data_IF_756821168835
#
_entry.id   IF_756821168835
#
_cell.length_a   1.000
_cell.length_b   1.000
_cell.length_c   1.000
_cell.angle_alpha   90.00
_cell.angle_beta   90.00
_cell.angle_gamma   90.00
#
_symmetry.space_group_name_H-M   'P 1'
#
loop_
_entity.id
_entity.type
_entity.pdbx_description
1 polymer ?
#
# COMPACT_ATOMS: atom_id res chain seq x y z
N UNK A 1 14.15 5.98 30.27
CA UNK A 1 13.69 6.87 29.17
C UNK A 1 13.54 6.10 27.81
N UNK A 2 12.55 6.09 27.01
CA UNK A 2 12.65 5.17 25.61
C UNK A 2 12.49 6.16 24.74
N UNK A 3 13.90 6.20 23.95
CA UNK A 3 13.99 6.74 22.92
C UNK A 3 13.34 6.11 21.85
N UNK A 4 12.75 7.15 21.26
CA UNK A 4 11.73 6.57 19.86
C UNK A 4 12.83 6.32 19.03
N UNK A 5 12.45 5.06 18.96
CA UNK A 5 12.99 3.72 18.16
C UNK A 5 13.44 4.60 16.66
N UNK A 6 14.39 3.67 16.24
CA UNK A 6 15.19 4.47 15.01
C UNK A 6 14.68 4.86 13.94
N UNK A 7 13.24 4.29 13.87
CA UNK A 7 11.93 4.50 12.84
C UNK A 7 11.74 6.34 13.25
N UNK A 8 11.90 6.98 11.63
CA UNK A 8 11.37 8.34 12.06
C UNK A 8 10.07 8.73 12.48
N UNK A 9 10.04 9.59 13.33
CA UNK A 9 8.59 10.48 13.31
C UNK A 9 7.93 11.08 12.56
N UNK A 10 7.41 10.30 11.18
CA UNK A 10 6.96 11.03 10.25
C UNK A 10 5.66 11.46 10.85
N UNK A 11 5.54 12.38 10.69
CA UNK A 11 4.44 12.80 11.38
C UNK A 11 2.85 13.31 10.11
N UNK A 12 3.19 11.87 9.06
CA UNK A 12 2.09 11.70 8.04
C UNK A 12 2.02 10.32 8.15
N UNK A 13 1.20 9.97 9.52
CA UNK A 13 0.25 8.94 9.70
C UNK A 13 -0.10 7.71 8.23
N UNK A 14 0.13 6.82 8.17
CA UNK A 14 0.24 5.98 7.40
C UNK A 14 -1.36 5.12 7.91
N UNK A 15 -2.06 5.96 7.15
CA UNK A 15 -4.13 5.78 7.15
C UNK A 15 -4.20 3.84 6.68
N UNK A 16 -3.38 3.35 5.90
CA UNK A 16 -3.58 2.20 5.48
C UNK A 16 -2.40 1.33 4.36
N UNK A 17 -2.19 0.81 3.86
CA UNK A 17 -1.64 -0.16 2.54
C UNK A 17 -2.58 -1.30 1.86
N UNK A 18 -2.70 -1.26 0.68
CA UNK A 18 -3.08 -1.93 -0.33
C UNK A 18 -2.16 -2.52 -1.16
N UNK A 19 -2.38 -4.41 -1.28
CA UNK A 19 -1.91 -4.47 -2.22
C UNK A 19 -2.89 -5.57 -3.18
N UNK A 20 -2.16 -5.21 -4.16
CA UNK A 20 -3.47 -5.40 -5.64
C UNK A 20 -2.63 -6.09 -6.70
N UNK A 21 -3.27 -7.25 -6.99
CA UNK A 21 -2.44 -7.77 -8.41
C UNK A 21 -3.30 -6.91 -9.45
N UNK A 22 -1.98 -6.86 -10.36
CA UNK A 22 -2.43 -6.20 -11.63
C UNK A 22 -1.60 -6.63 -13.19
N UNK A 23 -1.85 -6.38 -13.89
CA UNK A 23 -1.32 -6.82 -14.67
C UNK A 23 -0.55 -6.14 -15.12
N UNK A 24 -0.45 -4.48 -15.11
CA UNK A 24 0.97 -3.83 -15.20
C UNK A 24 0.26 -2.52 -14.31
N UNK A 25 1.30 -2.01 -14.18
CA UNK A 25 1.89 -0.54 -13.72
C UNK A 25 0.83 0.64 -13.61
N UNK A 26 0.50 0.64 -14.75
CA UNK A 26 -0.32 1.86 -14.92
C UNK A 26 -1.99 1.57 -14.53
N UNK A 27 -2.18 0.34 -14.64
CA UNK A 27 -3.61 -0.13 -13.83
C UNK A 27 -2.83 -0.03 -11.99
N UNK A 28 -2.29 0.00 -11.81
CA UNK A 28 -2.22 0.31 -10.15
C UNK A 28 -2.19 1.74 -10.14
N UNK A 29 -1.38 2.29 -10.83
CA UNK A 29 -1.60 3.76 -10.51
C UNK A 29 -3.38 4.42 -11.02
N UNK A 30 -4.06 3.93 -11.97
CA UNK A 30 -5.24 4.22 -11.87
C UNK A 30 -6.33 3.94 -11.16
N UNK A 31 -5.86 3.00 -10.09
CA UNK A 31 -6.79 2.70 -8.95
C UNK A 31 -5.71 3.38 -7.81
N UNK A 32 -5.08 3.78 -7.66
CA UNK A 32 -4.18 4.82 -6.34
C UNK A 32 -4.76 6.39 -6.81
N UNK A 33 -4.99 6.45 -8.11
CA UNK A 33 -5.71 7.85 -8.65
C UNK A 33 -6.85 7.69 -8.04
N UNK A 34 -8.03 7.18 -8.11
CA UNK A 34 -9.06 6.76 -7.74
C UNK A 34 -9.29 6.61 -5.78
N UNK A 35 -8.30 6.43 -5.39
CA UNK A 35 -8.41 6.29 -3.86
C UNK A 35 -7.92 7.65 -3.30
N UNK A 36 -7.13 8.21 -4.14
CA UNK A 36 -6.34 9.37 -3.69
C UNK A 36 -7.57 10.26 -3.54
N UNK A 37 -8.58 10.48 -4.82
CA UNK A 37 -9.81 11.11 -4.87
C UNK A 37 -10.34 11.30 -4.01
N UNK A 38 -10.51 10.07 -3.31
CA UNK A 38 -12.01 9.81 -2.73
C UNK A 38 -11.54 9.95 -0.98
N UNK A 39 -10.07 9.69 -0.59
CA UNK A 39 -9.54 10.25 0.45
C UNK A 39 -9.16 11.50 0.87
N UNK A 40 -9.44 12.22 -0.25
CA UNK A 40 -8.46 14.00 -0.52
C UNK A 40 -6.93 13.69 0.04
N UNK A 41 -6.19 12.62 -0.11
CA UNK A 41 -5.01 12.47 0.30
C UNK A 41 -4.22 12.18 -0.57
N UNK A 42 -2.67 11.96 -0.24
CA UNK A 42 -1.79 11.44 -1.22
C UNK A 42 -1.53 9.94 -1.35
N UNK A 43 -1.49 9.24 -2.41
CA UNK A 43 -0.97 7.91 -2.05
C UNK A 43 0.44 7.43 -2.80
N UNK A 44 0.92 6.94 -2.51
CA UNK A 44 2.10 6.49 -3.10
C UNK A 44 1.85 4.76 -3.72
N UNK A 45 2.24 4.50 -5.00
CA UNK A 45 2.36 3.69 -5.63
C UNK A 45 3.65 2.98 -6.12
N UNK A 46 3.81 1.39 -5.16
CA UNK A 46 5.44 0.73 -5.21
C UNK A 46 4.93 -0.85 -5.94
N UNK A 47 5.72 -1.04 -6.95
CA UNK A 47 5.97 -2.44 -6.94
C UNK A 47 6.22 -3.79 -5.84
N UNK A 48 5.68 -4.17 -5.87
CA UNK A 48 6.38 -5.45 -5.05
C UNK A 48 7.45 -6.18 -5.18
N UNK A 49 8.80 -6.88 -4.45
CA UNK A 49 9.49 -7.08 -5.23
C UNK A 49 9.11 -8.55 -4.82
N UNK A 50 8.29 -9.36 -4.78
CA UNK A 50 7.88 -10.60 -4.69
C UNK A 50 6.37 -10.91 -4.86
N UNK A 51 6.29 -12.13 -5.72
CA UNK A 51 4.43 -11.91 -5.33
C UNK A 51 4.26 -12.64 -3.83
N UNK A 52 2.74 -12.10 -3.18
CA UNK A 52 2.67 -13.01 -2.66
C UNK A 52 2.47 -14.41 -2.40
N UNK A 53 2.93 -15.22 -1.34
CA UNK A 53 3.12 -16.35 -1.06
C UNK A 53 1.63 -17.00 -1.50
N UNK A 54 1.37 -18.30 -2.20
CA UNK A 54 0.21 -18.88 -2.65
C UNK A 54 -0.96 -19.12 -1.92
N UNK A 55 -0.25 -19.45 -0.88
CA UNK A 55 -1.79 -19.66 0.44
C UNK A 55 -2.12 -18.44 1.11
N UNK A 56 -1.68 -16.92 1.34
CA UNK A 56 -2.03 -15.98 1.01
C UNK A 56 -2.83 -15.13 0.16
N UNK A 57 -3.11 -15.89 -0.66
CA UNK A 57 -3.57 -15.29 -1.74
C UNK A 57 -5.43 -16.26 -2.00
N UNK A 58 -5.57 -17.31 -1.24
CA UNK A 58 -6.75 -18.07 -1.02
C UNK A 58 -7.02 -17.47 0.22
N UNK A 59 -6.53 -16.63 0.87
CA UNK A 59 -7.49 -16.24 2.50
C UNK A 59 -7.48 -15.18 1.85
N UNK A 60 -7.15 -14.15 0.94
CA UNK A 60 -8.08 -12.64 1.10
C UNK A 60 -9.06 -12.98 -0.30
N UNK A 61 -9.28 -14.29 -0.74
CA UNK A 61 -10.67 -14.20 -1.62
C UNK A 61 -11.72 -14.55 -0.72
N UNK A 62 -12.47 -14.21 0.58
CA UNK A 62 -13.49 -14.43 1.28
C UNK A 62 -14.30 -13.04 1.27
#
# INVERSE_FOLDING_TARGET
MATDGPFAESRESLAGFWVVDVENEARAVEIAARISQAADGPIEVRQCMDAPPDDVLEQIST
#
